data_IF_750996899503
#
_entry.id   IF_750996899503
#
_cell.length_a   1.000
_cell.length_b   1.000
_cell.length_c   1.000
_cell.angle_alpha   90.00
_cell.angle_beta   90.00
_cell.angle_gamma   90.00
#
_symmetry.space_group_name_H-M   'P 1'
#
loop_
_entity.id
_entity.type
_entity.pdbx_description
1 polymer ?
#
# COMPACT_ATOMS: atom_id res chain seq x y z
N UNK A 1 -24.98 -0.46 11.08
CA UNK A 1 -24.85 -0.76 9.81
C UNK A 1 -24.14 -1.76 9.51
N UNK A 2 -24.31 -2.84 9.05
CA UNK A 2 -24.02 -4.05 8.19
C UNK A 2 -23.41 -3.49 6.65
N UNK A 3 -22.50 -3.49 6.32
CA UNK A 3 -22.05 -3.15 5.02
C UNK A 3 -22.38 -3.83 4.54
N UNK A 4 -23.32 -3.19 3.33
CA UNK A 4 -24.07 -4.59 2.30
C UNK A 4 -23.11 -4.55 1.20
N UNK A 5 -22.03 -5.51 1.26
CA UNK A 5 -21.72 -6.60 0.54
C UNK A 5 -22.53 -8.19 0.44
N UNK A 6 -23.35 -7.90 -0.57
CA UNK A 6 -23.31 -9.11 -1.58
C UNK A 6 -22.98 -10.34 -0.39
N UNK A 7 -23.67 -11.28 -0.11
CA UNK A 7 -23.01 -12.15 0.66
C UNK A 7 -22.68 -13.37 0.03
N UNK A 8 -23.40 -13.27 -1.33
CA UNK A 8 -23.46 -14.33 -2.09
C UNK A 8 -22.02 -14.15 -3.73
N UNK A 9 -21.34 -13.05 -3.83
CA UNK A 9 -20.41 -11.93 -4.39
C UNK A 9 -19.20 -12.04 -3.60
N UNK A 10 -19.28 -11.55 -2.47
CA UNK A 10 -17.68 -11.28 -1.82
C UNK A 10 -17.81 -12.00 -0.42
N UNK A 11 -16.28 -12.50 -0.16
CA UNK A 11 -16.11 -13.39 1.10
C UNK A 11 -14.77 -11.88 1.79
N UNK A 12 -15.32 -11.62 2.92
CA UNK A 12 -14.47 -10.80 3.79
C UNK A 12 -14.22 -12.17 5.17
N UNK A 13 -12.74 -11.54 5.53
CA UNK A 13 -12.08 -11.94 6.57
C UNK A 13 -11.48 -10.99 7.39
N UNK A 14 -12.06 -11.10 8.70
CA UNK A 14 -11.44 -10.09 9.79
C UNK A 14 -10.10 -10.73 10.53
N UNK A 15 -9.12 -10.61 10.03
CA UNK A 15 -8.09 -11.19 10.98
C UNK A 15 -7.72 -9.74 11.94
N UNK A 16 -7.88 -10.31 13.88
CA UNK A 16 -7.01 -9.37 14.51
C UNK A 16 -5.91 -10.28 15.19
N UNK A 17 -4.89 -9.10 14.97
CA UNK A 17 -3.56 -9.46 15.63
C UNK A 17 -2.96 -8.59 16.11
N UNK A 18 -2.84 -8.69 17.53
CA UNK A 18 -2.09 -8.12 18.66
C UNK A 18 -0.53 -7.79 18.33
N UNK A 19 -0.53 -6.60 17.01
CA UNK A 19 0.84 -6.33 16.65
C UNK A 19 0.81 -4.36 17.54
N UNK A 20 1.98 -4.72 18.14
CA UNK A 20 2.44 -3.29 19.00
C UNK A 20 2.74 -2.57 17.67
N UNK A 21 2.19 -1.11 18.32
CA UNK A 21 1.59 0.15 17.44
C UNK A 21 3.46 0.13 17.08
N UNK A 22 4.50 0.26 17.82
CA UNK A 22 5.72 0.67 17.52
C UNK A 22 6.52 -0.07 16.85
N UNK A 23 6.15 -1.09 16.76
CA UNK A 23 6.99 -2.70 15.95
C UNK A 23 6.74 -2.71 14.33
N UNK A 24 8.31 -2.60 13.91
CA UNK A 24 8.08 -3.16 12.75
C UNK A 24 7.57 -4.32 11.84
N UNK A 25 7.78 -5.22 12.82
CA UNK A 25 7.23 -6.56 12.17
C UNK A 25 5.91 -7.20 13.31
N UNK A 26 5.94 -8.08 12.68
CA UNK A 26 4.06 -8.83 13.17
C UNK A 26 4.83 -10.47 13.22
N UNK A 27 3.72 -11.40 13.98
CA UNK A 27 3.95 -12.63 14.29
C UNK A 27 3.78 -13.66 13.04
N UNK A 28 4.00 -14.81 12.44
CA UNK A 28 4.27 -15.19 11.65
C UNK A 28 2.73 -15.70 11.40
N UNK A 29 2.01 -16.10 12.22
CA UNK A 29 0.40 -16.09 12.21
C UNK A 29 -0.28 -15.12 11.24
N UNK A 30 0.54 -13.96 11.13
CA UNK A 30 -0.48 -12.55 10.67
C UNK A 30 -0.10 -13.44 8.70
N UNK A 31 1.03 -13.54 8.48
CA UNK A 31 0.87 -14.19 7.21
C UNK A 31 0.67 -15.08 6.90
N UNK A 32 0.30 -16.30 7.79
CA UNK A 32 -0.02 -17.54 7.75
C UNK A 32 -1.60 -17.75 7.56
N UNK A 33 -2.28 -16.90 7.97
CA UNK A 33 -3.83 -16.10 7.43
C UNK A 33 -3.92 -15.83 6.94
N UNK A 34 -2.85 -14.71 6.00
CA UNK A 34 -3.12 -13.56 5.28
C UNK A 34 -3.02 -14.74 3.93
N UNK A 35 -2.07 -15.91 3.84
CA UNK A 35 -1.51 -16.75 2.92
C UNK A 35 -2.95 -17.52 2.17
N UNK A 36 -3.47 -17.83 3.35
CA UNK A 36 -4.78 -18.78 3.67
C UNK A 36 -5.89 -18.21 2.89
N UNK A 37 -6.14 -17.36 3.25
CA UNK A 37 -7.27 -16.00 2.57
C UNK A 37 -6.81 -15.94 1.11
N UNK A 38 -5.66 -15.22 0.20
CA UNK A 38 -5.24 -14.93 -0.67
C UNK A 38 -5.20 -16.32 -1.57
N UNK A 39 -4.91 -17.29 -0.93
CA UNK A 39 -4.79 -18.91 -2.16
C UNK A 39 -6.43 -19.24 -1.70
N UNK A 40 -7.16 -18.93 -1.10
CA UNK A 40 -8.66 -19.40 -0.97
C UNK A 40 -9.38 -18.37 -2.17
N UNK A 41 -9.09 -16.83 -2.49
CA UNK A 41 -10.16 -15.89 -2.98
C UNK A 41 -10.05 -16.15 -4.02
N UNK A 42 -8.49 -16.59 -5.02
CA UNK A 42 -8.68 -17.41 -6.67
C UNK A 42 -8.81 -16.12 -7.21
N UNK A 43 -8.36 -14.58 -6.70
CA UNK A 43 -8.35 -13.69 -7.31
C UNK A 43 -7.03 -13.59 -7.93
N UNK A 44 -7.10 -12.93 -8.93
CA UNK A 44 -5.47 -12.44 -9.98
C UNK A 44 -4.79 -11.28 -9.55
N UNK A 45 -5.40 -10.59 -8.71
CA UNK A 45 -4.99 -9.41 -8.00
C UNK A 45 -5.53 -8.88 -6.89
N UNK A 46 -4.40 -8.57 -6.19
CA UNK A 46 -4.79 -7.77 -4.74
C UNK A 46 -4.69 -6.67 -4.77
N UNK A 47 -5.48 -5.75 -4.14
CA UNK A 47 -5.54 -3.96 -3.53
C UNK A 47 -5.20 -4.42 -2.12
N UNK A 48 -3.80 -3.41 -1.91
CA UNK A 48 -3.16 -3.46 -0.06
C UNK A 48 -3.27 -2.64 -0.62
N UNK A 49 -4.05 -1.69 0.90
CA UNK A 49 -4.05 -0.66 1.90
C UNK A 49 -3.90 -0.36 2.40
N UNK A 50 -3.97 1.03 3.40
CA UNK A 50 -4.02 1.26 4.97
C UNK A 50 -4.97 2.61 5.40
N UNK A 51 -5.63 2.23 6.38
CA UNK A 51 -6.63 3.13 6.89
C UNK A 51 -6.40 4.54 6.97
N UNK A 52 -5.35 5.04 6.70
CA UNK A 52 -5.33 6.21 7.58
C UNK A 52 -5.32 7.69 6.29
N UNK A 53 -5.62 6.98 5.37
CA UNK A 53 -5.92 7.79 3.47
C UNK A 53 -7.31 7.62 3.06
N UNK A 54 -7.75 8.46 3.08
CA UNK A 54 -9.03 8.95 2.47
C UNK A 54 -8.92 9.61 0.95
N UNK A 55 -9.50 8.45 0.11
CA UNK A 55 -9.58 9.03 -1.45
C UNK A 55 -10.67 8.48 -1.99
N UNK A 56 -10.69 9.26 -3.22
CA UNK A 56 -11.89 8.83 -4.02
C UNK A 56 -10.59 8.16 -5.34
N UNK A 57 -10.51 7.11 -5.39
CA UNK A 57 -9.37 6.55 -6.44
C UNK A 57 -10.56 5.53 -6.96
N UNK A 58 -10.43 5.90 -8.30
CA UNK A 58 -11.16 4.59 -9.34
C UNK A 58 -10.09 3.36 -8.97
N UNK A 59 -10.51 2.45 -8.53
CA UNK A 59 -9.87 1.50 -8.79
C UNK A 59 -9.31 0.46 -9.92
N UNK A 60 -10.56 0.77 -11.15
CA UNK A 60 -10.61 0.06 -12.07
C UNK A 60 -9.57 0.47 -13.24
N UNK A 61 -9.18 1.96 -12.85
CA UNK A 61 -8.04 2.75 -13.95
C UNK A 61 -6.96 1.87 -13.27
N UNK A 62 -6.45 1.89 -12.21
CA UNK A 62 -5.53 1.42 -11.65
C UNK A 62 -5.25 0.06 -12.17
N UNK A 63 -6.03 -0.80 -11.99
CA UNK A 63 -6.15 -2.41 -12.53
C UNK A 63 -5.49 -2.20 -14.06
N UNK A 64 -6.78 -1.40 -14.55
CA UNK A 64 -6.16 -1.76 -16.23
C UNK A 64 -4.72 -1.03 -16.71
N UNK A 65 -3.93 0.25 -15.66
CA UNK A 65 -2.62 0.55 -16.22
C UNK A 65 -1.50 -0.68 -15.16
N UNK A 66 -1.94 -0.97 -13.72
CA UNK A 66 -0.86 -2.28 -13.67
C UNK A 66 -1.19 -3.36 -14.47
N UNK A 67 -2.02 -3.85 -15.32
CA UNK A 67 -2.21 -4.82 -16.15
C UNK A 67 -1.42 -4.40 -17.45
N UNK A 68 -1.80 -3.73 -17.99
CA UNK A 68 -0.83 -2.57 -19.06
C UNK A 68 1.16 -2.36 -19.06
N UNK A 69 0.69 -2.51 -17.72
CA UNK A 69 2.39 -1.73 -17.33
C UNK A 69 3.21 -3.07 -17.06
N UNK A 70 2.56 -4.17 -17.08
CA UNK A 70 3.18 -5.99 -17.03
C UNK A 70 4.03 -5.91 -16.16
N UNK A 71 4.05 -4.59 -14.99
CA UNK A 71 4.80 -5.60 -13.76
C UNK A 71 4.07 -5.99 -12.22
N UNK A 72 4.99 -6.72 -11.72
CA UNK A 72 3.82 -7.38 -10.41
C UNK A 72 3.26 -6.74 -9.77
N UNK A 73 3.44 -5.59 -9.58
CA UNK A 73 3.38 -4.26 -8.55
C UNK A 73 3.20 -3.22 -8.90
N UNK A 74 2.51 -2.42 -8.77
CA UNK A 74 1.75 -0.86 -8.98
C UNK A 74 1.76 -0.52 -7.52
N UNK A 75 2.30 0.80 -7.43
CA UNK A 75 2.07 1.79 -6.43
C UNK A 75 1.61 3.28 -6.74
N UNK A 76 0.34 3.88 -5.91
CA UNK A 76 -0.29 4.70 -5.89
C UNK A 76 0.62 5.86 -5.13
N UNK A 77 0.63 6.88 -5.95
CA UNK A 77 1.20 8.07 -5.15
C UNK A 77 1.02 9.41 -5.27
N UNK A 78 0.74 10.42 -4.79
CA UNK A 78 0.40 11.99 -5.10
C UNK A 78 1.52 12.94 -4.96
N UNK A 79 1.33 13.90 -5.88
CA UNK A 79 2.19 15.21 -5.54
C UNK A 79 1.77 15.84 -5.22
N UNK A 80 2.35 16.17 -3.57
CA UNK A 80 1.55 17.20 -2.19
C UNK A 80 3.00 18.53 -2.07
N UNK A 81 2.44 19.78 -1.96
CA UNK A 81 3.35 20.36 -0.88
C UNK A 81 4.00 20.10 0.03
N UNK A 82 5.23 20.43 0.56
CA UNK A 82 6.19 19.66 1.47
C UNK A 82 4.98 19.98 3.10
N UNK A 83 4.58 21.18 3.27
CA UNK A 83 3.27 21.16 4.52
C UNK A 83 2.72 20.52 4.55
N UNK A 84 2.15 19.43 3.90
CA UNK A 84 1.20 18.38 3.74
C UNK A 84 1.57 17.49 3.88
N UNK A 85 2.76 16.99 4.17
CA UNK A 85 3.80 15.82 4.44
C UNK A 85 4.03 15.77 5.43
N UNK A 86 3.92 14.74 6.41
CA UNK A 86 4.29 14.55 7.93
C UNK A 86 5.35 13.15 7.59
N UNK A 87 6.66 13.32 8.60
CA UNK A 87 7.92 12.66 8.90
C UNK A 87 7.59 11.17 8.66
N UNK A 88 6.16 10.56 8.90
CA UNK A 88 5.68 9.20 8.87
C UNK A 88 5.51 8.59 7.50
N UNK A 89 5.09 9.93 6.71
CA UNK A 89 4.95 9.38 5.23
C UNK A 89 6.13 8.97 4.40
N UNK A 90 5.91 7.72 3.61
CA UNK A 90 6.82 8.03 2.86
C UNK A 90 6.87 8.22 1.03
N UNK A 91 7.96 8.66 0.28
CA UNK A 91 8.39 9.91 -0.41
C UNK A 91 8.94 8.21 -1.91
N UNK A 92 8.42 8.46 -3.12
CA UNK A 92 9.01 8.03 -4.39
C UNK A 92 9.65 8.81 -4.89
N UNK A 93 10.90 8.36 -5.33
CA UNK A 93 11.57 8.59 -6.73
C UNK A 93 11.21 7.73 -7.78
N UNK A 94 10.49 8.45 -8.79
CA UNK A 94 10.12 7.77 -10.01
C UNK A 94 11.11 8.30 -11.13
N UNK A 95 11.06 7.05 -12.15
CA UNK A 95 11.91 7.48 -13.05
C UNK A 95 11.01 8.26 -14.30
N UNK A 96 11.87 8.44 -15.98
CA UNK A 96 10.97 8.58 -17.33
C UNK A 96 9.61 7.98 -17.76
N UNK A 97 10.30 6.65 -16.87
CA UNK A 97 9.46 5.75 -17.25
C UNK A 97 8.37 5.31 -16.65
N UNK A 98 7.97 6.07 -15.50
CA UNK A 98 6.77 5.89 -14.00
C UNK A 98 7.62 4.48 -13.44
N UNK A 99 8.78 4.36 -13.39
CA UNK A 99 9.25 2.85 -12.24
C UNK A 99 9.85 3.64 -11.02
N UNK A 100 9.20 2.69 -9.99
CA UNK A 100 10.11 3.14 -8.50
C UNK A 100 11.71 3.07 -8.31
N UNK A 101 12.49 3.96 -8.19
CA UNK A 101 13.59 3.65 -8.14
C UNK A 101 14.07 4.28 -6.44
N UNK A 102 13.32 4.60 -5.86
CA UNK A 102 13.23 4.80 -4.22
C UNK A 102 12.08 4.81 -3.57
N UNK A 103 11.83 4.34 -2.43
CA UNK A 103 10.62 4.81 -1.18
C UNK A 103 10.93 4.68 -0.26
N UNK A 104 11.60 6.09 0.47
CA UNK A 104 11.94 6.35 1.55
C UNK A 104 10.94 7.01 2.47
N UNK A 105 11.11 6.87 3.98
CA UNK A 105 10.17 8.31 4.45
C UNK A 105 10.65 9.39 4.06
N UNK A 106 10.09 10.70 4.49
CA UNK A 106 10.12 11.92 4.29
C UNK A 106 10.94 12.21 5.35
N UNK A 107 11.92 13.12 4.93
CA UNK A 107 12.93 14.10 5.33
C UNK A 107 12.87 15.40 5.28
N UNK A 108 12.31 16.22 6.20
CA UNK A 108 11.53 17.36 6.65
C UNK A 108 12.65 18.26 6.46
N UNK A 109 14.14 17.98 6.30
CA UNK A 109 15.17 18.70 6.22
C UNK A 109 15.67 19.07 4.37
N UNK A 110 14.54 18.24 3.60
CA UNK A 110 14.35 18.42 2.28
C UNK A 110 14.55 20.28 1.72
N UNK A 111 14.97 20.24 0.85
CA UNK A 111 15.03 21.86 0.52
C UNK A 111 13.85 21.20 -0.46
N UNK A 112 13.42 20.51 -0.73
CA UNK A 112 12.07 20.67 -2.01
C UNK A 112 10.63 21.28 -1.40
N UNK A 113 10.31 21.51 -2.79
CA UNK A 113 8.94 21.86 -2.29
C UNK A 113 7.93 21.32 -2.49
N UNK A 114 8.09 20.44 -3.50
CA UNK A 114 6.69 19.25 -3.52
C UNK A 114 7.23 17.56 -4.17
N UNK A 115 6.82 16.83 -3.26
CA UNK A 115 6.97 15.36 -3.34
C UNK A 115 6.18 14.51 -3.70
N UNK A 116 6.35 13.28 -4.25
CA UNK A 116 5.44 12.19 -4.79
C UNK A 116 5.43 11.37 -3.37
N UNK A 117 4.39 11.81 -2.55
CA UNK A 117 3.86 11.16 -1.69
C UNK A 117 3.30 9.65 -2.37
N UNK A 118 3.68 8.31 -1.26
CA UNK A 118 3.32 7.24 -1.42
C UNK A 118 1.95 7.73 -0.67
N UNK A 119 0.56 6.95 -1.42
CA UNK A 119 -0.57 6.67 -0.41
C UNK A 119 -0.27 5.07 0.33
N UNK A 120 0.43 4.32 0.23
CA UNK A 120 1.08 2.95 0.36
C UNK A 120 -0.47 2.10 -0.28
N UNK A 121 -1.23 2.60 -1.03
CA UNK A 121 -1.85 1.47 -2.13
C UNK A 121 -1.40 0.91 -3.13
N UNK A 122 -1.08 0.16 -3.31
CA UNK A 122 -0.61 -1.12 -3.87
C UNK A 122 -1.58 -1.93 -4.67
N UNK A 123 -1.43 -2.07 -5.97
CA UNK A 123 -2.17 -3.28 -6.90
C UNK A 123 -1.07 -4.08 -7.20
N UNK A 124 -1.49 -5.56 -6.90
CA UNK A 124 -0.63 -6.83 -6.72
C UNK A 124 -0.77 -7.75 -7.56
N UNK A 125 -0.20 -8.60 -8.02
CA UNK A 125 -0.34 -9.59 -8.92
C UNK A 125 -0.32 -10.86 -7.49
N UNK A 126 -1.80 -11.14 -7.58
CA UNK A 126 -1.80 -12.46 -6.18
C UNK A 126 -0.74 -13.43 -6.13
N UNK A 127 -0.52 -13.97 -7.23
CA UNK A 127 0.28 -15.45 -7.48
C UNK A 127 1.44 -14.96 -6.93
N UNK A 128 2.30 -14.16 -7.73
CA UNK A 128 2.88 -13.33 -7.43
C UNK A 128 3.52 -12.68 -5.90
N UNK A 129 2.73 -12.38 -5.29
CA UNK A 129 2.68 -11.39 -4.07
C UNK A 129 2.49 -12.99 -2.40
N UNK A 130 1.70 -13.98 -3.35
CA UNK A 130 1.85 -15.52 -2.48
C UNK A 130 3.25 -16.03 -2.53
N UNK A 131 3.57 -15.93 -3.15
CA UNK A 131 5.46 -16.43 -3.20
C UNK A 131 6.31 -15.28 -2.30
N UNK A 132 6.13 -14.27 -2.65
CA UNK A 132 6.57 -13.44 -1.89
C UNK A 132 6.25 -13.00 -0.19
N UNK A 133 5.12 -13.34 0.00
CA UNK A 133 4.63 -13.75 1.06
C UNK A 133 5.25 -14.92 1.67
N UNK A 134 5.14 -16.35 1.22
CA UNK A 134 5.95 -17.40 1.62
C UNK A 134 7.23 -17.25 2.06
N UNK A 135 8.07 -16.74 1.60
CA UNK A 135 9.28 -16.07 1.87
C UNK A 135 9.73 -15.22 2.84
N UNK A 136 8.65 -14.48 3.36
CA UNK A 136 8.46 -13.65 4.50
C UNK A 136 8.40 -14.38 5.73
N UNK A 137 7.71 -14.89 5.64
CA UNK A 137 7.03 -15.78 6.64
C UNK A 137 7.89 -16.63 7.16
N UNK A 138 8.99 -17.26 6.51
CA UNK A 138 10.17 -18.29 6.78
C UNK A 138 11.12 -16.85 7.80
N UNK A 139 11.14 -15.33 7.33
CA UNK A 139 12.27 -15.00 8.75
C UNK A 139 11.87 -15.51 9.94
N UNK A 140 12.56 -15.09 10.67
CA UNK A 140 12.62 -15.28 12.20
C UNK A 140 11.69 -13.90 12.64
N UNK A 141 11.93 -12.69 11.95
CA UNK A 141 11.12 -11.42 12.32
C UNK A 141 10.17 -10.94 10.64
N UNK A 142 9.30 -11.10 10.54
CA UNK A 142 8.74 -11.04 9.46
C UNK A 142 8.24 -9.44 9.87
N UNK A 143 8.28 -8.90 8.70
CA UNK A 143 7.59 -7.53 8.53
C UNK A 143 6.71 -7.00 8.43
N UNK A 144 6.05 -5.78 8.62
CA UNK A 144 4.83 -5.37 8.28
C UNK A 144 4.47 -5.38 7.19
N UNK A 145 3.49 -5.79 6.45
CA UNK A 145 3.12 -5.74 4.67
C UNK A 145 3.56 -4.42 4.49
N UNK A 146 2.94 -3.81 4.77
CA UNK A 146 3.35 -2.62 4.28
C UNK A 146 5.19 -2.11 3.63
N UNK A 147 6.07 -2.26 4.63
CA UNK A 147 7.09 -2.29 4.98
C UNK A 147 7.89 -3.40 3.54
N UNK A 148 7.30 -4.39 3.43
CA UNK A 148 7.59 -5.20 2.68
C UNK A 148 6.95 -4.95 1.29
N UNK A 149 6.37 -4.34 1.08
CA UNK A 149 5.43 -4.15 -0.27
C UNK A 149 6.61 -2.43 -0.74
N UNK A 150 6.78 -1.87 0.17
CA UNK A 150 7.96 -0.90 0.18
C UNK A 150 8.74 -1.18 -0.79
N UNK A 151 9.35 -2.24 0.41
CA UNK A 151 10.67 -3.05 -0.28
C UNK A 151 10.43 -3.49 -1.54
N UNK A 152 9.32 -4.88 -1.79
CA UNK A 152 9.45 -4.89 -3.07
C UNK A 152 9.18 -4.14 -3.95
N UNK A 153 8.38 -2.67 -4.39
CA UNK A 153 8.32 -1.63 -5.30
C UNK A 153 9.36 -1.39 -5.88
N UNK A 154 10.36 -1.20 -4.81
CA UNK A 154 11.58 -0.67 -5.33
C UNK A 154 12.34 -1.79 -5.71
N UNK A 155 12.22 -3.04 -5.44
CA UNK A 155 13.19 -4.57 -6.09
C UNK A 155 12.94 -4.89 -7.08
N UNK A 156 11.80 -4.45 -7.36
CA UNK A 156 10.87 -5.31 -8.68
C UNK A 156 10.85 -3.77 -9.63
N UNK A 157 11.31 -2.89 -9.27
CA UNK A 157 10.68 -1.56 -10.07
C UNK A 157 9.46 -1.29 -10.42
N UNK A 158 8.93 -1.19 -9.42
CA UNK A 158 6.95 -0.97 -9.35
C UNK A 158 6.28 -0.27 -10.54
N UNK A 159 5.17 0.08 -11.13
CA UNK A 159 4.81 0.91 -11.67
C UNK A 159 4.28 1.68 -10.92
N UNK A 160 4.60 2.99 -11.10
CA UNK A 160 4.08 4.21 -9.70
C UNK A 160 3.18 4.99 -10.54
N UNK A 161 2.29 4.62 -10.06
CA UNK A 161 0.04 5.68 -10.48
C UNK A 161 0.30 6.88 -9.83
N UNK A 162 0.07 7.71 -10.54
CA UNK A 162 0.34 9.46 -10.36
C UNK A 162 -1.24 9.36 -9.95
N UNK A 163 -1.87 9.84 -8.55
CA UNK A 163 -3.16 9.94 -8.22
C UNK A 163 -3.17 11.75 -8.27
N UNK A 164 -4.29 11.95 -8.80
CA UNK A 164 -4.52 13.59 -8.84
C UNK A 164 -5.60 13.77 -8.29
N UNK A 165 -6.54 13.28 -7.96
CA UNK A 165 -7.67 13.33 -7.28
C UNK A 165 -8.13 13.78 -5.91
N UNK A 166 -9.01 13.51 -5.29
CA UNK A 166 -8.66 14.10 -3.21
C UNK A 166 -8.14 13.40 -3.02
N UNK A 167 -7.08 13.75 -1.89
CA UNK A 167 -6.76 13.47 -0.97
C UNK A 167 -7.07 13.87 0.77
N UNK A 168 -7.03 12.72 1.48
CA UNK A 168 -6.97 13.52 2.82
C UNK A 168 -5.77 12.24 3.69
N UNK A 169 -5.03 12.74 4.37
CA UNK A 169 -3.77 12.28 4.71
C UNK A 169 -4.27 12.22 6.44
N UNK A 170 -4.51 11.37 7.19
CA UNK A 170 -5.26 11.48 8.48
C UNK A 170 -4.06 10.59 9.16
N UNK A 171 -3.33 11.78 9.57
CA UNK A 171 -1.73 11.38 11.21
C UNK A 171 -2.09 12.39 11.97
N UNK A 172 -3.24 13.24 12.52
CA UNK A 172 -3.29 13.52 13.38
C UNK A 172 -4.77 13.98 13.75
N UNK A 173 -5.14 14.10 14.72
CA UNK A 173 -6.95 14.70 15.23
C UNK A 173 -6.96 15.68 14.23
N UNK A 174 -6.37 16.66 14.31
CA UNK A 174 -6.25 17.75 13.31
C UNK A 174 -6.92 17.49 11.89
N UNK A 175 -6.06 16.50 11.05
CA UNK A 175 -6.15 16.38 10.11
C UNK A 175 -7.09 15.38 9.83
N UNK A 176 -7.94 14.61 10.99
CA UNK A 176 -8.83 14.09 10.99
C UNK A 176 -10.37 15.07 10.95
N UNK A 177 -10.31 16.23 11.55
CA UNK A 177 -11.58 16.67 11.02
C UNK A 177 -11.37 17.97 10.25
N UNK A 178 -10.11 18.03 9.40
CA UNK A 178 -10.26 18.69 7.72
C UNK A 178 -10.47 17.41 7.23
N UNK A 179 -10.39 16.43 7.18
CA UNK A 179 -11.04 15.69 6.13
C UNK A 179 -12.43 14.89 6.32
N UNK A 180 -13.11 15.51 7.15
CA UNK A 180 -14.96 15.60 7.31
C UNK A 180 -15.36 17.05 6.81
#
# INVERSE_FOLDING_TARGET
REWGLSTLLSHYYLGIYNTRVESSTVGKEYYQQLLTYLKRSGSNQTVALNCDIVVNIDLNQVFHLHTTAGRPITVVYKKLPKKDISDVNAILEVDETDHVLSHKLFDAKSTDELFNMSTDIFVVDTPWLIERLEEEVQKEYPEKLRYVLRDLAVKEGAFAYEYTGYLANIHSVKSYYQAN
#
